data_IF_235277933195
#
_entry.id   IF_235277933195
#
_cell.length_a   1.000
_cell.length_b   1.000
_cell.length_c   1.000
_cell.angle_alpha   90.00
_cell.angle_beta   90.00
_cell.angle_gamma   90.00
#
_symmetry.space_group_name_H-M   'P 1'
#
loop_
_entity.id
_entity.type
_entity.pdbx_description
1 polymer ?
#
# COMPACT_ATOMS: atom_id res chain seq x y z
N UNK A 1 -2.04 16.73 2.93
CA UNK A 1 -1.19 15.70 3.28
C UNK A 1 -1.76 15.05 1.85
N UNK A 2 0.09 14.20 2.55
CA UNK A 2 0.44 13.72 0.77
C UNK A 2 0.08 12.47 0.63
N UNK A 3 -0.56 11.68 -0.02
CA UNK A 3 -0.72 10.62 -0.93
C UNK A 3 0.23 9.28 -0.23
N UNK A 4 0.71 8.33 0.51
CA UNK A 4 1.12 7.80 0.84
C UNK A 4 1.73 6.45 -0.68
N UNK A 5 0.68 5.88 -1.30
CA UNK A 5 0.42 5.04 -2.20
C UNK A 5 -0.12 5.56 -2.97
N UNK A 6 -0.58 5.62 -4.16
CA UNK A 6 -1.17 5.79 -5.80
C UNK A 6 -0.76 4.66 -6.34
N UNK A 7 -1.73 3.87 -6.94
CA UNK A 7 -2.07 3.17 -7.95
C UNK A 7 -3.07 3.26 -9.04
N UNK A 8 -3.08 2.89 -10.38
CA UNK A 8 -3.67 3.03 -11.65
C UNK A 8 -3.61 2.08 -12.30
N UNK A 9 -4.75 2.28 -12.92
CA UNK A 9 -4.92 0.76 -14.50
C UNK A 9 -5.99 1.28 -15.17
N UNK A 10 -5.69 0.65 -16.54
CA UNK A 10 -6.39 1.21 -17.62
C UNK A 10 -6.86 -0.22 -18.38
N UNK A 11 -8.11 -0.04 -18.94
CA UNK A 11 -8.66 -1.40 -19.31
C UNK A 11 -10.37 -1.10 -20.21
N UNK A 12 -10.36 -1.77 -21.14
CA UNK A 12 -11.33 -1.35 -21.99
C UNK A 12 -13.05 -1.43 -21.22
N UNK A 13 -13.01 -2.37 -20.12
CA UNK A 13 -14.23 -2.10 -19.17
C UNK A 13 -13.58 -1.75 -17.63
N UNK A 14 -14.52 -1.06 -17.48
CA UNK A 14 -14.50 -0.66 -15.90
C UNK A 14 -14.17 -1.90 -14.77
N UNK A 15 -14.44 -3.22 -15.14
CA UNK A 15 -14.33 -4.48 -13.99
C UNK A 15 -12.91 -4.45 -14.22
N UNK A 16 -12.57 -5.02 -14.94
CA UNK A 16 -10.99 -5.05 -15.20
C UNK A 16 -10.15 -4.08 -15.07
N UNK A 17 -10.48 -2.96 -14.82
CA UNK A 17 -9.70 -1.54 -14.02
C UNK A 17 -10.05 -1.78 -12.13
N UNK A 18 -11.05 -2.44 -11.85
CA UNK A 18 -11.18 -2.21 -10.76
C UNK A 18 -10.20 -3.58 -9.53
N UNK A 19 -10.35 -4.63 -10.32
CA UNK A 19 -10.05 -5.61 -10.46
C UNK A 19 -8.49 -5.68 -10.39
N UNK A 20 -7.62 -4.83 -11.14
CA UNK A 20 -6.60 -4.98 -11.37
C UNK A 20 -5.83 -3.39 -10.12
N UNK A 21 -6.78 -2.58 -10.06
CA UNK A 21 -6.16 -1.82 -9.12
C UNK A 21 -6.16 -2.72 -7.52
N UNK A 22 -7.05 -3.45 -7.49
CA UNK A 22 -7.23 -4.03 -5.69
C UNK A 22 -5.93 -5.08 -5.99
N UNK A 23 -6.14 -5.67 -7.05
CA UNK A 23 -4.52 -6.89 -7.01
C UNK A 23 -3.10 -5.63 -6.46
N UNK A 24 -3.04 -5.07 -7.23
CA UNK A 24 -1.88 -4.19 -7.24
C UNK A 24 -1.61 -3.57 -5.77
N UNK A 25 -2.52 -2.92 -5.03
CA UNK A 25 -2.44 -2.38 -3.79
C UNK A 25 -2.47 -3.80 -2.47
N UNK A 26 -3.22 -4.87 -2.78
CA UNK A 26 -2.75 -6.29 -2.27
C UNK A 26 -1.39 -6.66 -2.63
N UNK A 27 -0.82 -7.00 -3.56
CA UNK A 27 0.88 -7.31 -4.18
C UNK A 27 1.47 -6.28 -3.54
N UNK A 28 1.34 -5.67 -3.76
CA UNK A 28 2.31 -4.05 -3.29
C UNK A 28 2.46 -4.18 -2.14
N UNK A 29 1.57 -4.64 -0.93
CA UNK A 29 1.46 -4.43 0.81
C UNK A 29 2.42 -5.58 0.97
N UNK A 30 1.92 -7.00 0.38
CA UNK A 30 2.21 -8.42 -0.07
C UNK A 30 3.77 -8.41 0.09
N UNK A 31 4.26 -7.99 -0.88
CA UNK A 31 5.62 -8.41 -2.26
C UNK A 31 6.89 -7.07 -1.74
N UNK A 32 6.36 -6.24 -1.39
CA UNK A 32 7.22 -4.59 -1.22
C UNK A 32 7.87 -4.68 0.12
N UNK A 33 8.85 -4.86 0.74
CA UNK A 33 9.13 -4.88 2.44
C UNK A 33 9.05 -2.93 2.33
N UNK A 34 8.21 -2.81 3.03
CA UNK A 34 7.79 -1.13 3.46
C UNK A 34 7.46 -1.27 5.06
N UNK A 35 8.57 0.02 5.71
CA UNK A 35 8.15 -0.24 6.69
C UNK A 35 7.83 1.06 7.22
N UNK A 36 6.92 1.29 8.25
CA UNK A 36 6.63 2.48 9.10
C UNK A 36 7.05 2.62 10.23
N UNK A 37 8.04 3.86 10.26
CA UNK A 37 8.41 4.70 11.76
C UNK A 37 7.61 5.03 12.04
N UNK A 38 7.16 4.31 13.26
CA UNK A 38 5.90 5.12 14.31
C UNK A 38 7.07 5.99 15.17
N UNK A 39 6.51 7.45 15.53
CA UNK A 39 7.51 8.35 16.98
C UNK A 39 6.39 8.37 17.51
N UNK A 40 6.61 8.29 19.23
CA UNK A 40 6.10 8.53 20.24
C UNK A 40 6.89 9.10 21.08
N UNK A 41 6.25 10.23 22.04
CA UNK A 41 6.75 10.83 22.73
C UNK A 41 7.91 10.58 23.48
N UNK A 42 8.32 9.10 23.94
CA UNK A 42 9.48 8.27 24.17
C UNK A 42 9.78 7.17 24.03
N UNK A 43 9.42 7.28 22.91
CA UNK A 43 10.08 5.81 21.89
C UNK A 43 10.20 5.69 20.84
N UNK A 44 11.33 5.07 19.95
CA UNK A 44 10.80 4.74 18.43
C UNK A 44 10.52 2.97 17.76
N UNK A 45 9.37 2.85 17.04
CA UNK A 45 9.44 1.95 16.35
C UNK A 45 9.01 1.34 15.08
N UNK A 46 9.78 0.51 14.76
CA UNK A 46 9.56 0.00 13.39
C UNK A 46 8.55 -0.88 12.98
N UNK A 47 7.64 -0.52 12.35
CA UNK A 47 6.41 -1.93 12.14
C UNK A 47 6.38 -2.28 10.82
N UNK A 48 6.55 -3.81 10.56
CA UNK A 48 6.44 -3.90 9.71
C UNK A 48 4.85 -3.67 8.79
N UNK A 49 4.59 -4.06 8.21
CA UNK A 49 3.17 -4.16 7.32
C UNK A 49 2.24 -5.29 7.24
N UNK A 50 3.41 -6.13 8.01
CA UNK A 50 2.60 -7.69 8.35
C UNK A 50 2.95 -7.77 9.69
N UNK A 51 2.26 -8.65 10.32
CA UNK A 51 2.64 -9.57 11.85
C UNK A 51 2.68 -10.79 10.86
#
# INVERSE_FOLDING_TARGET
EDPVVVVGASAPHRDACFEACRYLIDTLKERVPIWKKEIFKNKTVWVSAHP
#
